data_IF_756314648393
#
_entry.id   IF_756314648393
#
_cell.length_a   1.000
_cell.length_b   1.000
_cell.length_c   1.000
_cell.angle_alpha   90.00
_cell.angle_beta   90.00
_cell.angle_gamma   90.00
#
_symmetry.space_group_name_H-M   'P 1'
#
loop_
_entity.id
_entity.type
_entity.pdbx_description
1 polymer ?
#
# COMPACT_ATOMS: atom_id res chain seq x y z
N UNK A 1 8.21 2.89 -7.17
CA UNK A 1 8.45 2.25 -5.57
C UNK A 1 9.75 2.45 -5.16
N UNK A 2 10.09 3.44 -4.55
CA UNK A 2 11.72 3.83 -4.19
C UNK A 2 12.84 2.79 -4.05
N UNK A 3 12.20 1.51 -3.45
CA UNK A 3 13.28 0.34 -3.27
C UNK A 3 13.20 -1.04 -3.96
N UNK A 4 12.50 -0.94 -4.82
CA UNK A 4 11.50 -1.83 -5.71
C UNK A 4 13.04 -2.58 -6.29
N UNK A 5 14.36 -1.71 -6.79
CA UNK A 5 15.52 -2.03 -6.94
C UNK A 5 16.29 -2.88 -6.12
N UNK A 6 16.37 -2.21 -5.08
CA UNK A 6 17.55 -2.96 -4.12
C UNK A 6 16.58 -4.25 -3.53
N UNK A 7 15.07 -4.14 -3.55
CA UNK A 7 14.34 -5.55 -3.20
C UNK A 7 14.58 -6.59 -4.32
N UNK A 8 14.41 -6.39 -5.48
CA UNK A 8 15.44 -7.88 -6.84
C UNK A 8 16.32 -7.85 -6.76
N UNK A 9 17.65 -6.86 -6.08
CA UNK A 9 18.64 -7.24 -5.78
C UNK A 9 18.99 -8.41 -5.22
N UNK A 10 18.67 -8.13 -3.79
CA UNK A 10 18.51 -9.22 -2.83
C UNK A 10 18.19 -10.40 -2.89
N UNK A 11 17.01 -10.12 -3.78
CA UNK A 11 16.10 -11.54 -4.45
C UNK A 11 17.41 -12.24 -5.40
N UNK A 12 18.42 -11.85 -5.69
CA UNK A 12 19.46 -11.96 -6.81
C UNK A 12 18.96 -12.14 -7.68
N UNK A 13 18.01 -11.56 -8.21
CA UNK A 13 18.12 -10.95 -9.93
C UNK A 13 19.00 -10.39 -10.56
N UNK A 14 19.37 -10.21 -11.58
CA UNK A 14 20.83 -9.92 -12.82
C UNK A 14 20.11 -8.00 -12.56
N UNK A 15 21.44 -7.29 -12.45
CA UNK A 15 21.07 -5.65 -12.83
C UNK A 15 19.99 -5.13 -13.50
N UNK A 16 20.12 -6.09 -14.81
CA UNK A 16 19.35 -5.50 -15.57
C UNK A 16 17.66 -5.44 -15.26
N UNK A 17 17.61 -6.85 -14.92
CA UNK A 17 16.26 -7.18 -14.35
C UNK A 17 15.59 -6.43 -13.13
N UNK A 18 16.84 -6.59 -12.06
CA UNK A 18 16.06 -5.90 -10.72
C UNK A 18 16.02 -3.76 -11.00
N UNK A 19 16.85 -3.53 -12.44
CA UNK A 19 16.84 -2.07 -12.28
C UNK A 19 15.84 -1.67 -13.05
N UNK A 20 15.54 -2.18 -14.29
CA UNK A 20 14.90 -2.03 -15.33
C UNK A 20 13.66 -2.49 -15.28
N UNK A 21 13.76 -4.02 -15.70
CA UNK A 21 12.51 -4.88 -16.13
C UNK A 21 11.83 -4.87 -15.40
N UNK A 22 12.02 -5.47 -13.71
CA UNK A 22 10.99 -5.65 -12.79
C UNK A 22 10.01 -4.50 -11.93
N UNK A 23 11.01 -3.23 -12.16
CA UNK A 23 10.27 -2.00 -11.63
C UNK A 23 9.54 -1.50 -12.27
N UNK A 24 9.69 -1.75 -14.28
CA UNK A 24 8.56 -1.10 -14.75
C UNK A 24 7.98 -2.43 -15.09
N UNK A 25 7.69 -3.21 -15.24
CA UNK A 25 6.26 -4.15 -15.25
C UNK A 25 5.58 -3.64 -13.85
N UNK A 26 6.15 -3.77 -12.68
CA UNK A 26 5.70 -3.00 -11.57
C UNK A 26 5.01 -1.74 -11.87
N UNK A 27 5.01 -0.90 -12.43
CA UNK A 27 5.09 0.17 -12.41
C UNK A 27 3.76 -0.05 -13.49
N UNK A 28 3.54 -0.81 -14.56
CA UNK A 28 2.75 -1.08 -15.53
C UNK A 28 1.33 -1.59 -14.87
N UNK A 29 1.61 -2.78 -14.15
CA UNK A 29 0.82 -3.45 -13.07
C UNK A 29 0.05 -2.26 -12.20
N UNK A 30 0.70 -1.60 -11.35
CA UNK A 30 0.38 -0.70 -11.33
C UNK A 30 -1.24 0.44 -11.02
N UNK A 31 0.26 1.01 -12.73
CA UNK A 31 -0.79 1.63 -13.49
C UNK A 31 -2.35 1.06 -13.80
N UNK A 32 -1.91 -0.28 -14.43
CA UNK A 32 -3.71 -0.69 -14.98
C UNK A 32 -4.45 -1.31 -13.37
N UNK A 33 -3.82 -1.36 -12.85
CA UNK A 33 -4.69 -1.55 -10.85
C UNK A 33 -5.11 -0.21 -10.65
N UNK A 34 -4.99 0.62 -10.95
CA UNK A 34 -6.04 2.18 -10.89
C UNK A 34 -7.02 1.91 -11.23
N UNK A 35 -7.98 1.73 -12.40
CA UNK A 35 -8.75 1.18 -13.11
C UNK A 35 -9.76 0.55 -12.17
N UNK A 36 -9.34 -0.56 -11.54
CA UNK A 36 -10.54 -1.27 -10.77
C UNK A 36 -10.77 -0.48 -9.72
N UNK A 37 -10.18 0.32 -9.48
CA UNK A 37 -9.72 1.15 -7.56
C UNK A 37 -10.82 2.46 -8.03
N UNK A 38 -11.32 3.03 -9.37
CA UNK A 38 -11.92 4.07 -9.87
C UNK A 38 -13.30 3.20 -9.90
N UNK A 39 -13.46 2.27 -10.19
CA UNK A 39 -15.03 2.05 -10.01
C UNK A 39 -14.98 1.16 -8.83
N UNK A 40 -14.11 0.52 -7.83
CA UNK A 40 -14.35 0.05 -6.96
C UNK A 40 -14.71 0.98 -5.55
N UNK A 41 -13.84 2.24 -5.85
CA UNK A 41 -14.58 3.34 -4.65
C UNK A 41 -15.64 3.57 -4.85
N UNK A 42 -16.69 4.12 -6.02
CA UNK A 42 -18.11 4.34 -5.95
C UNK A 42 -19.57 2.91 -5.38
N UNK A 43 -18.64 1.51 -6.21
CA UNK A 43 -19.80 0.62 -5.67
C UNK A 43 -19.14 -0.03 -4.76
N UNK A 44 -17.88 -0.47 -4.05
CA UNK A 44 -17.72 -1.12 -2.95
C UNK A 44 -18.12 -0.07 -1.67
N UNK A 45 -17.32 1.49 -1.67
CA UNK A 45 -17.38 2.13 -0.88
C UNK A 45 -15.93 2.37 -0.32
N UNK A 46 -15.60 3.57 0.45
CA UNK A 46 -14.05 3.51 1.07
C UNK A 46 -13.81 2.74 2.04
N UNK A 47 -14.53 2.43 3.13
CA UNK A 47 -13.80 2.01 4.27
C UNK A 47 -13.88 0.62 4.10
N UNK A 48 -14.70 -0.24 3.13
CA UNK A 48 -14.62 -1.73 2.70
C UNK A 48 -13.65 -1.98 1.67
N UNK A 49 -12.90 -0.66 1.00
CA UNK A 49 -12.19 -0.51 0.27
C UNK A 49 -10.06 -0.80 0.84
N UNK A 50 -10.28 -0.06 1.94
CA UNK A 50 -9.53 0.15 2.93
C UNK A 50 -9.02 -1.05 3.80
N UNK A 51 -10.30 -1.22 4.26
CA UNK A 51 -10.39 -2.56 4.97
C UNK A 51 -9.24 -4.32 3.92
N UNK A 52 -10.08 -4.40 2.45
CA UNK A 52 -10.04 -5.37 2.05
C UNK A 52 -8.40 -5.02 1.77
N UNK A 53 -7.91 -4.02 1.53
CA UNK A 53 -6.53 -3.53 0.77
C UNK A 53 -5.85 -3.36 1.82
N UNK A 54 -6.13 -3.40 2.68
CA UNK A 54 -4.98 -3.72 4.19
C UNK A 54 -4.69 -5.41 4.12
N UNK A 55 -5.57 -6.53 4.50
CA UNK A 55 -5.55 -7.48 4.36
C UNK A 55 -4.61 -8.00 3.18
N UNK A 56 -5.48 -7.83 2.09
CA UNK A 56 -4.72 -8.07 1.02
C UNK A 56 -3.13 -7.73 0.60
N UNK A 57 -2.97 -6.41 1.10
CA UNK A 57 -1.31 -6.16 1.04
C UNK A 57 -0.60 -6.75 2.54
N UNK A 58 -1.48 -7.12 3.87
CA UNK A 58 -0.69 -7.76 4.82
C UNK A 58 -0.38 -9.38 4.42
N UNK A 59 -1.06 -10.14 3.66
CA UNK A 59 -1.04 -11.27 2.96
C UNK A 59 0.23 -11.26 2.19
N UNK A 60 0.28 -10.18 0.89
CA UNK A 60 1.26 -10.47 -0.31
C UNK A 60 2.81 -10.08 1.06
N UNK A 61 2.51 -9.47 1.89
CA UNK A 61 4.00 -8.45 2.47
C UNK A 61 4.35 -10.35 3.36
N UNK A 62 3.54 -10.86 3.88
CA UNK A 62 4.07 -12.03 4.44
C UNK A 62 4.13 -13.26 3.73
N UNK A 63 3.56 -13.35 2.57
CA UNK A 63 4.01 -14.31 1.21
C UNK A 63 5.30 -13.72 0.31
N UNK A 64 5.48 -12.60 0.43
CA UNK A 64 6.73 -11.53 -0.12
C UNK A 64 7.92 -12.43 0.81
N UNK A 65 7.87 -11.92 2.13
CA UNK A 65 8.55 -12.95 3.23
C UNK A 65 8.46 -14.58 3.16
N UNK A 66 8.01 -15.09 3.27
CA UNK A 66 7.93 -15.97 3.20
C UNK A 66 8.29 -17.29 1.59
N UNK A 67 8.31 -16.48 1.03
CA UNK A 67 8.88 -17.09 -0.22
C UNK A 67 10.45 -16.32 -0.23
N UNK A 68 10.60 -15.70 -0.45
CA UNK A 68 12.01 -14.95 -0.06
C UNK A 68 12.89 -15.61 0.94
N UNK A 69 12.35 -16.17 2.02
CA UNK A 69 13.14 -17.08 2.92
C UNK A 69 13.83 -18.38 2.41
N UNK A 70 13.16 -18.88 0.92
CA UNK A 70 13.04 -20.03 0.53
C UNK A 70 13.86 -19.94 -0.41
N UNK A 71 14.29 -19.25 -1.66
CA UNK A 71 15.11 -18.37 -2.21
C UNK A 71 16.50 -18.87 -2.42
N UNK A 72 17.18 -19.35 -1.40
CA UNK A 72 18.00 -19.78 -1.46
C UNK A 72 19.35 -19.06 -1.11
N UNK A 73 20.51 -19.42 -1.83
CA UNK A 73 21.66 -18.37 -1.70
C UNK A 73 21.61 -17.82 -2.89
N UNK A 74 22.65 -16.50 -3.28
CA UNK A 74 22.54 -15.72 -4.42
C UNK A 74 23.73 -16.89 -5.12
N UNK A 75 24.53 -17.53 -5.15
CA UNK A 75 25.24 -18.52 -5.83
C UNK A 75 23.99 -19.87 -6.76
N UNK A 76 23.09 -20.41 -5.90
CA UNK A 76 22.19 -21.31 -6.11
C UNK A 76 20.99 -20.82 -5.96
N UNK A 77 20.42 -19.90 -6.33
CA UNK A 77 19.06 -19.11 -6.30
C UNK A 77 17.91 -20.87 -6.46
N UNK A 78 16.95 -20.67 -5.87
CA UNK A 78 15.93 -21.39 -5.92
C UNK A 78 14.82 -20.80 -7.07
N UNK A 79 14.95 -20.87 -8.21
CA UNK A 79 14.02 -19.71 -9.30
C UNK A 79 12.58 -20.27 -8.75
N UNK A 80 12.05 -21.31 -8.80
CA UNK A 80 10.62 -20.87 -8.79
C UNK A 80 10.38 -20.13 -7.27
N UNK A 81 10.77 -19.83 -6.04
CA UNK A 81 10.58 -19.36 -4.91
C UNK A 81 11.06 -18.09 -5.38
N UNK A 82 11.71 -17.45 -5.93
CA UNK A 82 12.49 -16.28 -6.30
C UNK A 82 11.49 -15.82 -7.14
N UNK A 83 10.52 -16.41 -8.32
CA UNK A 83 9.73 -15.78 -9.43
C UNK A 83 8.66 -15.90 -8.55
N UNK A 84 8.27 -16.67 -7.27
CA UNK A 84 7.04 -16.27 -6.11
C UNK A 84 7.36 -15.02 -5.57
N UNK A 85 7.97 -14.63 -5.53
CA UNK A 85 8.24 -13.58 -4.42
C UNK A 85 8.40 -12.03 -5.14
N UNK A 86 8.64 -12.57 -6.81
CA UNK A 86 8.90 -11.35 -7.49
C UNK A 86 6.92 -10.73 -7.73
N UNK A 87 6.28 -12.49 -8.07
CA UNK A 87 4.68 -12.24 -8.09
C UNK A 87 3.66 -11.55 -6.67
N UNK A 88 4.68 -11.98 -5.60
CA UNK A 88 4.21 -11.26 -4.57
C UNK A 88 3.86 -10.17 -4.16
N UNK A 89 5.22 -9.34 -4.52
CA UNK A 89 5.86 -8.08 -4.72
C UNK A 89 4.80 -7.31 -5.36
N UNK A 90 4.03 -7.78 -6.92
CA UNK A 90 3.56 -7.18 -8.05
C UNK A 90 2.17 -7.19 -7.61
N UNK A 91 1.54 -8.21 -6.41
CA UNK A 91 0.17 -8.65 -6.30
C UNK A 91 0.11 -7.54 -5.00
N UNK A 92 1.24 -7.61 -4.31
CA UNK A 92 1.38 -6.30 -3.23
C UNK A 92 0.67 -4.74 -3.77
N UNK A 93 1.86 -4.84 -4.79
CA UNK A 93 1.45 -3.46 -5.60
C UNK A 93 0.08 -3.09 -6.28
N UNK A 94 -0.45 -4.29 -6.98
CA UNK A 94 -1.72 -4.78 -7.55
C UNK A 94 -2.69 -4.07 -6.68
N UNK A 95 -2.49 -4.79 -5.12
CA UNK A 95 -3.40 -4.70 -4.21
C UNK A 95 -3.83 -2.97 -3.62
N UNK A 96 -2.42 -2.52 -3.31
CA UNK A 96 -2.23 -0.63 -3.05
C UNK A 96 -2.94 0.00 -4.17
N UNK A 97 -2.60 -0.09 -5.72
CA UNK A 97 -3.05 0.89 -6.24
C UNK A 97 -4.55 1.00 -6.60
N UNK A 98 -5.29 -0.23 -6.63
CA UNK A 98 -6.94 -0.30 -6.27
C UNK A 98 -7.47 -0.02 -5.05
N UNK A 99 -6.87 0.03 -3.46
CA UNK A 99 -7.19 0.41 -2.44
C UNK A 99 -6.57 1.57 -1.91
N UNK A 100 -5.66 1.45 -1.04
CA UNK A 100 -4.90 2.62 -0.22
C UNK A 100 -4.55 3.37 -1.40
N UNK A 101 -3.69 3.22 -2.31
CA UNK A 101 -3.45 4.39 -3.30
C UNK A 101 -4.62 5.68 -3.52
N UNK A 102 -5.36 5.80 -4.00
CA UNK A 102 -6.24 6.49 -4.74
C UNK A 102 -7.26 6.30 -3.26
N UNK A 103 -7.58 5.43 -2.51
CA UNK A 103 -8.93 5.60 -1.31
C UNK A 103 -8.48 7.20 -0.36
N UNK A 104 -7.52 7.32 0.64
CA UNK A 104 -6.90 7.74 1.66
C UNK A 104 -7.29 9.43 0.92
N UNK A 105 -6.87 9.67 -0.55
CA UNK A 105 -6.95 10.62 -1.13
C UNK A 105 -8.43 11.43 -1.23
N UNK A 106 -9.45 10.38 -1.49
CA UNK A 106 -10.55 10.84 -2.06
C UNK A 106 -11.29 11.54 -0.17
N UNK A 107 -11.14 10.19 0.77
CA UNK A 107 -11.63 10.28 1.77
C UNK A 107 -11.31 11.22 2.57
N UNK A 108 -10.30 11.74 2.18
CA UNK A 108 -9.92 13.12 3.58
C UNK A 108 -10.88 13.89 2.31
N UNK A 109 -10.94 13.93 1.31
CA UNK A 109 -11.80 15.28 0.82
C UNK A 109 -13.26 15.15 1.22
N UNK A 110 -13.53 13.61 1.32
CA UNK A 110 -15.02 13.68 1.93
C UNK A 110 -15.28 13.77 3.43
N UNK A 111 -14.26 13.61 4.17
CA UNK A 111 -14.71 12.91 5.56
C UNK A 111 -14.82 14.73 6.43
N UNK A 112 -14.02 15.67 5.92
CA UNK A 112 -13.91 16.76 6.55
C UNK A 112 -15.12 17.82 6.57
N UNK A 113 -15.39 18.29 7.54
CA UNK A 113 -16.41 19.00 7.63
C UNK A 113 -16.24 20.54 6.26
N UNK A 114 -17.42 20.90 5.74
CA UNK A 114 -16.84 21.87 4.56
C UNK A 114 -15.94 23.08 5.21
N UNK A 115 -16.32 23.69 6.67
CA UNK A 115 -15.77 24.72 7.21
C UNK A 115 -13.75 24.21 6.78
N UNK A 116 -13.50 23.40 7.38
CA UNK A 116 -12.22 22.95 7.96
C UNK A 116 -11.87 22.38 6.92
N UNK A 117 -12.41 21.76 5.62
CA UNK A 117 -12.21 20.66 4.79
C UNK A 117 -10.37 20.84 4.11
N UNK A 118 -10.45 22.22 3.86
CA UNK A 118 -8.94 22.25 2.92
C UNK A 118 -7.87 22.56 4.21
N UNK A 119 -7.83 22.92 5.38
CA UNK A 119 -7.55 22.76 6.03
C UNK A 119 -6.82 21.31 6.69
N UNK A 120 -7.67 20.57 7.03
CA UNK A 120 -7.74 19.02 7.25
C UNK A 120 -7.04 18.67 5.96
N UNK A 121 -7.37 18.45 4.52
CA UNK A 121 -6.66 18.01 3.88
C UNK A 121 -5.38 18.33 3.45
N UNK A 122 -5.15 19.69 4.05
CA UNK A 122 -3.13 19.91 3.90
C UNK A 122 -2.41 19.32 4.99
N UNK A 123 -3.42 19.13 6.08
CA UNK A 123 -2.16 18.22 7.17
C UNK A 123 -2.39 16.92 6.47
N UNK A 124 -3.36 16.34 6.37
CA UNK A 124 -3.67 14.69 5.89
C UNK A 124 -1.90 14.90 4.45
N UNK A 125 -1.81 15.75 3.93
CA UNK A 125 -1.12 15.96 2.89
C UNK A 125 0.35 15.89 3.15
N UNK A 126 0.32 17.02 4.12
CA UNK A 126 1.74 17.14 5.36
C UNK A 126 1.87 15.79 5.84
N UNK A 127 1.27 15.38 6.20
CA UNK A 127 1.56 14.15 7.50
C UNK A 127 1.80 12.79 6.21
N UNK A 128 1.27 12.61 5.00
CA UNK A 128 1.76 11.61 4.00
C UNK A 128 2.84 12.34 3.52
N UNK A 129 3.14 13.26 3.34
CA UNK A 129 5.05 13.36 2.51
C UNK A 129 5.93 13.43 3.90
N UNK A 130 5.75 13.80 4.92
CA UNK A 130 6.83 13.57 5.85
C UNK A 130 6.87 12.20 6.37
N UNK A 131 5.68 11.14 6.11
CA UNK A 131 6.06 9.82 6.89
C UNK A 131 6.67 9.43 5.39
N UNK A 132 6.37 9.88 3.99
CA UNK A 132 7.41 9.28 2.72
C UNK A 132 8.95 9.64 2.92
N UNK A 133 8.96 10.85 3.58
CA UNK A 133 10.37 11.14 4.06
C UNK A 133 11.16 10.17 4.74
N UNK A 134 10.09 10.05 6.05
CA UNK A 134 10.97 9.33 7.12
C UNK A 134 11.32 7.56 6.47
N UNK A 135 9.93 7.23 5.82
CA UNK A 135 10.37 6.08 4.90
C UNK A 135 11.14 6.04 4.16
N UNK A 136 11.72 6.54 3.33
CA UNK A 136 12.37 7.31 2.12
C UNK A 136 14.08 7.32 2.80
N UNK A 137 14.40 8.02 4.20
CA UNK A 137 15.54 7.35 4.74
C UNK A 137 15.65 6.48 5.80
N UNK A 138 14.66 5.90 6.40
CA UNK A 138 14.83 4.84 7.13
C UNK A 138 14.75 2.81 6.58
N UNK A 139 13.90 3.24 5.19
CA UNK A 139 14.01 2.34 4.15
C UNK A 139 15.25 1.19 3.60
N UNK A 140 15.76 1.74 3.65
CA UNK A 140 17.57 1.68 3.36
C UNK A 140 17.90 0.71 4.48
N UNK A 141 18.09 1.39 5.32
CA UNK A 141 18.41 0.94 6.68
C UNK A 141 17.81 -0.22 7.01
N UNK A 142 16.51 -0.67 7.13
CA UNK A 142 15.81 -1.36 7.39
C UNK A 142 16.72 -2.73 6.33
N UNK A 143 16.30 -2.52 5.01
CA UNK A 143 16.42 -3.53 4.42
C UNK A 143 18.09 -4.01 4.08
N UNK A 144 19.04 -3.45 4.63
CA UNK A 144 20.47 -3.80 4.99
C UNK A 144 20.36 -4.63 6.33
N UNK A 145 19.81 -4.28 7.61
CA UNK A 145 19.63 -5.19 8.53
C UNK A 145 19.22 -6.25 9.22
N UNK A 146 17.68 -5.79 8.58
CA UNK A 146 16.39 -6.75 8.39
C UNK A 146 16.51 -7.44 7.57
N UNK A 147 16.82 -7.26 6.19
CA UNK A 147 16.68 -8.08 5.05
C UNK A 147 15.38 -8.54 4.87
N UNK A 148 14.88 -9.80 4.58
CA UNK A 148 13.62 -10.40 4.46
C UNK A 148 12.57 -9.84 5.90
N UNK A 149 13.46 -9.70 6.65
CA UNK A 149 12.48 -9.81 7.91
C UNK A 149 11.73 -8.30 7.79
N UNK A 150 12.03 -7.48 6.79
CA UNK A 150 11.58 -6.04 6.54
C UNK A 150 10.12 -5.93 6.13
N UNK A 151 9.48 -7.03 5.37
CA UNK A 151 8.23 -7.65 4.96
C UNK A 151 7.11 -8.06 6.31
N UNK A 152 8.00 -8.47 6.96
CA UNK A 152 7.06 -8.64 8.61
C UNK A 152 6.83 -7.69 9.02
N UNK A 153 7.44 -6.39 9.28
CA UNK A 153 7.33 -5.13 9.83
C UNK A 153 6.09 -4.36 8.88
N UNK A 154 6.48 -4.45 7.92
CA UNK A 154 5.31 -3.87 6.82
C UNK A 154 3.84 -4.43 6.49
N UNK A 155 3.70 -5.65 6.94
CA UNK A 155 2.85 -6.66 7.37
C UNK A 155 2.07 -6.24 8.93
N UNK A 156 2.79 -5.95 9.61
CA UNK A 156 2.41 -5.91 11.01
C UNK A 156 1.55 -4.17 10.61
N UNK A 157 2.72 -2.99 9.80
CA UNK A 157 1.63 -1.86 9.53
C UNK A 157 0.80 -2.12 9.13
N UNK A 158 0.22 -2.74 8.17
CA UNK A 158 -0.52 -3.44 7.45
C UNK A 158 -2.00 -3.71 8.17
N UNK A 159 -1.39 -4.61 9.32
CA UNK A 159 -2.29 -4.98 10.54
C UNK A 159 -2.88 -3.72 11.07
N UNK A 160 -2.00 -2.88 11.59
CA UNK A 160 -2.43 -1.46 12.57
C UNK A 160 -3.15 -0.96 11.29
N UNK A 161 -2.96 -0.92 9.85
CA UNK A 161 -3.55 -0.19 8.79
C UNK A 161 -5.26 -0.65 8.88
N UNK A 162 -5.22 -2.25 9.26
CA UNK A 162 -6.56 -3.05 8.78
C UNK A 162 -7.02 -2.12 10.42
N UNK A 163 -6.47 -2.02 11.24
CA UNK A 163 -7.52 -2.20 12.49
C UNK A 163 -8.08 -0.61 12.36
N UNK A 164 -7.47 0.50 12.10
CA UNK A 164 -8.02 1.58 11.73
C UNK A 164 -8.69 1.71 10.94
N UNK A 165 -8.69 1.27 9.71
CA UNK A 165 -9.71 1.21 8.48
C UNK A 165 -10.95 -0.05 9.08
N UNK A 166 -11.32 -0.60 10.01
CA UNK A 166 -11.97 -0.78 10.93
C UNK A 166 -12.89 -0.26 11.70
N UNK A 167 -12.40 0.39 12.50
CA UNK A 167 -12.77 0.55 14.06
C UNK A 167 -13.12 2.86 13.69
N UNK A 168 -12.00 3.00 12.75
CA UNK A 168 -12.11 4.81 13.24
C UNK A 168 -12.65 4.73 11.06
N UNK A 169 -12.31 4.50 10.51
CA UNK A 169 -12.93 4.59 9.11
C UNK A 169 -14.44 4.66 9.42
N UNK A 170 -14.99 5.72 8.98
CA UNK A 170 -16.49 5.86 8.53
C UNK A 170 -16.58 5.83 7.06
N UNK A 171 -17.76 5.15 6.91
CA UNK A 171 -18.53 5.11 5.17
C UNK A 171 -19.63 6.14 4.79
N UNK A 172 -18.76 6.67 3.84
CA UNK A 172 -19.21 7.93 2.95
C UNK A 172 -19.85 7.66 1.74
N UNK A 173 -19.91 6.53 1.15
CA UNK A 173 -21.05 5.80 0.39
C UNK A 173 -22.03 5.97 0.45
N UNK A 174 -22.32 6.97 -0.62
CA UNK A 174 -24.57 7.58 -0.76
C UNK A 174 -24.72 8.35 -0.33
N UNK A 175 -23.59 9.03 0.29
CA UNK A 175 -23.61 10.30 1.68
C UNK A 175 -23.51 11.85 0.37
N UNK A 176 -24.64 12.48 0.53
CA UNK A 176 -23.94 14.29 0.06
C UNK A 176 -22.97 14.70 1.16
N UNK A 177 -21.92 15.84 0.69
CA UNK A 177 -20.95 16.46 1.58
C UNK A 177 -22.02 17.18 2.15
N UNK A 178 -22.75 17.61 2.84
CA UNK A 178 -23.54 18.19 3.58
C UNK A 178 -24.36 17.12 4.49
N UNK A 179 -25.07 15.57 4.06
CA UNK A 179 -25.04 14.91 4.81
C UNK A 179 -23.99 14.29 5.88
N UNK A 180 -22.72 14.22 5.07
CA UNK A 180 -21.72 13.98 5.54
C UNK A 180 -21.27 14.94 6.74
N UNK A 181 -21.55 15.89 6.31
CA UNK A 181 -21.19 17.59 7.44
C UNK A 181 -21.73 17.14 8.85
N UNK A 182 -23.72 16.81 8.40
CA UNK A 182 -24.30 16.53 9.57
C UNK A 182 -24.01 15.45 10.59
N UNK A 183 -23.15 14.24 9.63
CA UNK A 183 -23.16 13.31 10.60
C UNK A 183 -21.90 13.07 11.20
N UNK A 184 -21.20 13.93 11.13
CA UNK A 184 -19.68 14.57 11.89
C UNK A 184 -20.01 15.33 12.96
N UNK A 185 -20.92 16.28 12.59
CA UNK A 185 -21.38 17.22 13.54
C UNK A 185 -22.47 16.40 14.58
N UNK A 186 -22.67 14.88 14.65
CA UNK A 186 -23.40 14.39 15.63
C UNK A 186 -24.93 14.55 15.60
N UNK A 187 -25.64 15.48 14.50
CA UNK A 187 -26.66 15.71 14.39
C UNK A 187 -27.64 14.57 13.55
N UNK A 188 -27.15 13.29 13.44
CA UNK A 188 -28.04 12.36 12.80
C UNK A 188 -28.36 10.96 13.81
#
# INVERSE_FOLDING_TARGET
MYYQSQIYDQMGFTKIMSTVVLPNVNNFVNFVSTFPGMWGIEKLGRKTLLVIGAIMMGVFHLSTWACSTQTGTKEKPNKGWQYAAVASVFLFVFSFAWTWGPVPWVYQAEVFPLRVRVKGSAVGTVSNFLNNWIIGFVGPFLMKHWETKTFILFAAACALAWLYAQFYVLECKGLSLEEMDQKMAGKA
#
